data_IF_570575928806
#
_entry.id   IF_570575928806
#
_cell.length_a   1.000
_cell.length_b   1.000
_cell.length_c   1.000
_cell.angle_alpha   90.00
_cell.angle_beta   90.00
_cell.angle_gamma   90.00
#
_symmetry.space_group_name_H-M   'P 1'
#
loop_
_entity.id
_entity.type
_entity.pdbx_description
1 polymer ?
#
# COMPACT_ATOMS: atom_id res chain seq x y z
N UNK A 1 12.91 -11.55 9.39
CA UNK A 1 11.91 -10.74 8.82
C UNK A 1 12.26 -9.35 9.36
N UNK A 2 11.99 -8.67 8.79
CA UNK A 2 12.23 -6.79 8.82
C UNK A 2 11.04 -6.40 8.88
N UNK A 3 11.02 -4.97 9.65
CA UNK A 3 9.86 -4.11 9.83
C UNK A 3 9.99 -3.13 8.50
N UNK A 4 8.50 -2.64 7.87
CA UNK A 4 8.31 -1.26 7.05
C UNK A 4 8.62 -0.41 8.06
N UNK A 5 9.67 1.03 7.36
CA UNK A 5 9.98 2.17 8.06
C UNK A 5 8.19 2.66 9.11
N UNK A 6 8.27 2.99 10.09
CA UNK A 6 7.08 3.44 10.75
C UNK A 6 6.53 4.67 10.02
N UNK A 7 7.10 5.68 9.70
CA UNK A 7 6.76 6.71 8.63
C UNK A 7 5.51 6.41 7.32
N UNK A 8 5.83 4.74 7.26
CA UNK A 8 4.73 4.38 6.30
C UNK A 8 3.42 4.35 6.66
N UNK A 9 3.28 4.47 8.11
CA UNK A 9 1.63 4.80 8.37
C UNK A 9 0.94 5.86 8.19
N UNK A 10 2.22 7.26 8.07
CA UNK A 10 1.68 8.57 7.76
C UNK A 10 1.38 8.74 6.41
N UNK A 11 1.93 8.20 5.44
CA UNK A 11 1.82 8.09 3.88
C UNK A 11 1.02 7.31 4.07
N UNK A 12 0.51 6.67 4.04
CA UNK A 12 -0.79 5.38 4.10
C UNK A 12 -1.67 6.32 4.47
N UNK A 13 -2.23 6.89 5.77
CA UNK A 13 -3.01 8.09 6.12
C UNK A 13 -3.38 9.15 5.57
N UNK A 14 -1.89 9.56 5.11
CA UNK A 14 -2.54 10.92 3.83
C UNK A 14 -3.13 10.41 2.71
N UNK A 15 -2.65 9.08 2.44
CA UNK A 15 -2.94 8.94 1.00
C UNK A 15 -4.72 8.15 1.32
N UNK A 16 -4.91 7.86 2.54
CA UNK A 16 -6.64 7.69 2.57
C UNK A 16 -7.03 8.84 3.22
N UNK A 17 -6.48 9.90 3.28
CA UNK A 17 -7.15 11.24 3.65
C UNK A 17 -7.16 11.69 2.70
N UNK A 18 -6.77 12.18 1.23
CA UNK A 18 -6.76 12.45 -0.46
C UNK A 18 -7.77 11.86 -1.13
N UNK A 19 -7.98 10.36 -0.71
CA UNK A 19 -9.10 9.47 -1.55
C UNK A 19 -10.58 10.17 -0.38
N UNK A 20 -10.97 10.20 0.70
CA UNK A 20 -11.83 10.85 1.14
C UNK A 20 -12.14 11.90 1.07
N UNK A 21 -11.16 12.91 0.78
CA UNK A 21 -11.86 14.10 0.17
C UNK A 21 -12.46 14.01 -1.10
N UNK A 22 -12.50 13.15 -1.49
CA UNK A 22 -12.86 13.11 -3.04
C UNK A 22 -14.03 12.43 -3.13
N UNK A 23 -14.36 11.21 -2.16
CA UNK A 23 -15.57 10.76 -1.88
C UNK A 23 -16.47 11.58 -1.00
N UNK A 24 -16.00 12.12 -0.29
CA UNK A 24 -17.04 12.78 0.64
C UNK A 24 -17.70 14.57 0.26
N UNK A 25 -17.01 15.20 -1.01
CA UNK A 25 -18.04 15.92 -1.23
C UNK A 25 -19.22 15.22 -2.20
N UNK A 26 -18.70 14.02 -2.97
CA UNK A 26 -19.83 13.36 -3.44
C UNK A 26 -21.08 12.82 -2.82
N UNK A 27 -20.78 12.44 -1.85
CA UNK A 27 -22.02 12.23 -0.54
C UNK A 27 -22.30 12.89 -0.23
N UNK A 28 -21.90 14.29 -0.20
CA UNK A 28 -22.49 15.10 0.78
C UNK A 28 -23.19 16.34 -0.98
N UNK A 29 -22.94 16.05 -1.80
CA UNK A 29 -23.95 16.49 -2.96
C UNK A 29 -25.41 15.14 -3.25
N UNK A 30 -25.45 14.12 -2.92
CA UNK A 30 -25.87 13.03 -3.05
C UNK A 30 -27.19 13.57 -1.82
N UNK A 31 -26.61 13.88 -0.61
CA UNK A 31 -27.39 14.09 0.58
C UNK A 31 -28.00 15.78 0.01
N UNK A 32 -27.82 16.38 -0.39
CA UNK A 32 -28.65 17.90 -0.90
C UNK A 32 -29.26 17.51 -1.71
N UNK A 33 -29.17 16.40 -2.92
CA UNK A 33 -30.25 16.22 -3.94
C UNK A 33 -31.35 15.70 -3.39
N UNK A 34 -31.14 15.07 -2.59
CA UNK A 34 -32.55 14.30 -1.46
C UNK A 34 -33.54 14.77 -0.93
N UNK A 35 -32.68 16.05 -0.60
CA UNK A 35 -33.28 17.33 0.47
C UNK A 35 -34.19 17.85 -0.07
N UNK A 36 -34.16 18.16 -1.71
CA UNK A 36 -34.95 18.92 -2.29
C UNK A 36 -36.43 17.24 -3.23
N UNK A 37 -35.79 16.28 -2.91
CA UNK A 37 -36.82 14.87 -3.05
C UNK A 37 -38.02 14.94 -2.55
N UNK A 38 -39.12 14.94 -2.24
CA UNK A 38 -40.50 14.72 -1.60
C UNK A 38 -40.67 13.61 -0.70
N UNK A 39 -39.80 13.21 0.12
CA UNK A 39 -39.24 12.01 0.73
C UNK A 39 -39.51 11.96 2.02
N UNK A 40 -40.23 11.52 2.74
CA UNK A 40 -40.85 12.13 3.90
C UNK A 40 -39.56 11.25 5.19
N UNK A 41 -39.19 9.95 4.78
CA UNK A 41 -38.45 8.96 5.31
C UNK A 41 -37.50 9.43 5.65
N UNK A 42 -36.92 10.70 4.56
CA UNK A 42 -35.23 10.86 4.70
C UNK A 42 -34.60 11.72 5.53
N UNK A 43 -33.65 11.37 6.78
CA UNK A 43 -32.97 12.02 7.35
C UNK A 43 -31.35 12.52 6.78
N UNK A 44 -31.68 13.85 6.20
CA UNK A 44 -30.65 14.41 5.67
C UNK A 44 -29.42 14.81 6.56
N UNK A 45 -28.29 14.28 5.84
CA UNK A 45 -27.14 14.13 6.56
C UNK A 45 -26.66 12.64 7.24
N UNK A 46 -27.76 12.12 7.09
CA UNK A 46 -27.45 10.91 7.87
C UNK A 46 -26.39 9.85 7.04
N UNK A 47 -26.42 9.65 5.86
CA UNK A 47 -25.79 9.11 5.08
C UNK A 47 -24.39 9.89 4.98
N UNK A 48 -23.92 11.08 4.86
CA UNK A 48 -22.72 11.52 5.10
C UNK A 48 -22.13 11.35 6.28
N UNK A 49 -22.95 11.84 7.22
CA UNK A 49 -22.10 11.23 8.57
C UNK A 49 -21.92 9.89 9.10
N UNK A 50 -22.53 8.43 8.81
CA UNK A 50 -21.91 7.62 8.67
C UNK A 50 -20.90 7.47 7.79
N UNK A 51 -20.92 7.75 6.14
CA UNK A 51 -19.77 7.77 5.84
C UNK A 51 -18.14 8.06 6.46
N UNK A 52 -18.68 9.92 7.19
CA UNK A 52 -17.57 10.54 7.82
C UNK A 52 -16.76 9.46 8.93
N UNK A 53 -17.89 8.83 10.14
CA UNK A 53 -17.41 7.76 10.94
C UNK A 53 -16.68 6.36 10.17
N UNK A 54 -17.14 5.97 9.14
CA UNK A 54 -16.33 4.97 8.67
C UNK A 54 -15.13 5.48 8.27
N UNK A 55 -14.71 6.77 7.25
CA UNK A 55 -13.73 6.83 6.74
C UNK A 55 -12.73 7.56 7.94
N UNK A 56 -13.08 7.93 9.23
CA UNK A 56 -12.26 8.23 10.34
C UNK A 56 -11.62 7.14 10.99
N UNK A 57 -12.51 5.60 11.49
CA UNK A 57 -12.61 4.64 11.60
C UNK A 57 -11.21 4.05 10.65
N UNK A 58 -11.56 3.91 9.73
CA UNK A 58 -10.65 3.77 8.39
C UNK A 58 -9.42 4.09 8.53
N UNK A 59 -9.51 4.90 8.52
CA UNK A 59 -7.84 6.02 8.47
C UNK A 59 -6.91 6.11 9.07
N UNK A 60 -7.46 5.78 11.02
CA UNK A 60 -7.28 5.40 11.86
C UNK A 60 -6.40 4.02 12.14
N UNK A 61 -7.45 3.10 11.84
CA UNK A 61 -7.06 2.23 12.14
C UNK A 61 -6.14 1.25 10.88
N UNK A 62 -6.69 1.19 9.86
CA UNK A 62 -6.09 0.70 8.72
C UNK A 62 -4.82 0.70 8.63
N UNK A 63 -4.24 1.59 8.44
CA UNK A 63 -2.65 2.04 7.77
C UNK A 63 -1.65 1.26 9.42
N UNK A 64 -2.55 1.18 10.47
CA UNK A 64 -1.41 0.94 11.96
C UNK A 64 -1.67 -0.94 11.75
N UNK A 65 -3.08 -1.12 11.18
CA UNK A 65 -2.95 -2.58 11.17
C UNK A 65 -2.27 -3.48 10.00
N UNK A 66 -1.96 -2.93 8.73
CA UNK A 66 -1.78 -2.89 7.55
C UNK A 66 -0.05 -3.06 7.92
N UNK A 67 0.30 -1.73 8.65
CA UNK A 67 1.79 -2.39 8.91
C UNK A 67 2.55 -3.57 10.03
N UNK A 68 1.50 -3.27 11.09
CA UNK A 68 1.91 -5.06 11.86
C UNK A 68 1.83 -6.12 11.19
N UNK A 69 1.31 -6.04 9.99
CA UNK A 69 1.30 -7.11 9.76
C UNK A 69 1.50 -7.44 8.28
N UNK A 70 2.19 -6.11 7.82
CA UNK A 70 3.63 -6.80 6.45
C UNK A 70 4.54 -6.80 7.00
N UNK A 71 5.43 -7.63 6.68
CA UNK A 71 6.93 -8.04 6.64
C UNK A 71 7.03 -8.75 6.29
N UNK A 72 8.94 -8.35 5.28
CA UNK A 72 9.57 -8.90 4.20
C UNK A 72 11.06 -9.37 4.84
N UNK A 73 11.54 -10.52 4.14
CA UNK A 73 12.55 -10.59 4.48
C UNK A 73 13.59 -11.30 3.10
N UNK A 74 14.64 -10.52 2.55
CA UNK A 74 15.48 -11.46 1.91
C UNK A 74 16.58 -12.34 2.40
N UNK A 75 16.58 -13.93 1.58
CA UNK A 75 16.84 -14.84 2.47
C UNK A 75 18.15 -14.94 1.34
N UNK A 76 19.08 -16.50 1.24
CA UNK A 76 20.25 -16.21 0.04
C UNK A 76 19.42 -16.10 -1.63
N UNK A 77 18.40 -17.33 -1.32
CA UNK A 77 17.58 -17.87 -2.99
C UNK A 77 16.38 -16.89 -3.33
N UNK A 78 15.47 -16.70 -1.90
CA UNK A 78 14.21 -15.77 -1.82
C UNK A 78 14.04 -14.64 -1.72
N UNK A 79 12.99 -14.28 -2.48
CA UNK A 79 12.56 -13.01 -1.35
C UNK A 79 11.33 -13.25 -0.87
N UNK A 80 10.88 -13.04 0.62
CA UNK A 80 10.04 -13.68 1.20
C UNK A 80 8.84 -11.96 1.59
N UNK A 81 8.13 -12.04 1.18
CA UNK A 81 7.22 -10.96 1.69
C UNK A 81 5.52 -11.57 2.20
N UNK A 82 5.09 -11.12 3.32
CA UNK A 82 4.17 -11.07 4.21
C UNK A 82 3.14 -10.02 4.14
N UNK A 83 2.27 -10.32 3.63
CA UNK A 83 1.25 -9.24 3.93
C UNK A 83 -0.31 -9.45 3.68
N UNK A 84 -0.98 -8.57 4.06
CA UNK A 84 -2.47 -8.78 4.19
C UNK A 84 -3.59 -8.59 5.79
N UNK A 85 -4.56 -8.18 6.35
CA UNK A 85 -5.31 -7.30 7.16
C UNK A 85 -6.27 -8.59 7.19
N UNK A 86 -7.11 -9.00 6.54
CA UNK A 86 -8.22 -9.99 6.58
C UNK A 86 -7.48 -11.41 5.70
N UNK A 87 -6.75 -11.35 4.59
CA UNK A 87 -6.22 -12.26 4.11
C UNK A 87 -4.89 -12.75 4.41
N UNK A 88 -4.14 -13.66 5.08
CA UNK A 88 -2.53 -13.31 4.64
C UNK A 88 -2.26 -14.19 3.88
N UNK A 89 -1.54 -12.94 2.53
CA UNK A 89 -0.77 -14.02 1.90
C UNK A 89 0.47 -13.75 2.24
N UNK A 90 1.59 -14.62 1.55
CA UNK A 90 2.85 -15.31 1.87
C UNK A 90 3.58 -15.32 0.10
N UNK A 91 3.68 -14.84 0.15
CA UNK A 91 4.62 -14.56 -1.51
C UNK A 91 6.05 -14.59 -1.25
N UNK A 92 6.91 -15.91 -2.26
CA UNK A 92 7.94 -16.22 -2.43
C UNK A 92 8.31 -15.95 -3.19
N UNK A 93 9.47 -15.46 -3.55
CA UNK A 93 9.99 -14.68 -4.94
C UNK A 93 11.32 -15.44 -5.05
N UNK A 94 11.61 -16.74 -6.21
CA UNK A 94 13.12 -16.59 -6.29
C UNK A 94 13.98 -15.82 -6.84
N UNK A 95 14.91 -15.82 -6.41
CA UNK A 95 15.53 -14.63 -7.03
C UNK A 95 16.33 -14.81 -8.36
N UNK A 96 15.95 -15.87 -8.62
CA UNK A 96 16.48 -16.72 -10.20
C UNK A 96 15.03 -16.24 -11.51
N UNK A 97 14.19 -15.72 -10.79
CA UNK A 97 12.90 -16.01 -11.63
C UNK A 97 12.80 -14.19 -11.62
N UNK A 98 13.36 -13.20 -11.06
CA UNK A 98 13.42 -11.67 -11.39
C UNK A 98 13.70 -11.78 -12.04
N UNK A 99 13.18 -10.64 -13.20
CA UNK A 99 13.45 -10.05 -14.40
C UNK A 99 13.87 -8.83 -14.53
N UNK A 100 13.20 -7.92 -13.63
CA UNK A 100 13.79 -6.67 -13.38
C UNK A 100 12.89 -6.16 -11.77
N UNK A 101 13.75 -5.01 -11.59
CA UNK A 101 13.90 -4.34 -10.05
C UNK A 101 13.45 -2.61 -10.34
N UNK A 102 12.53 -2.07 -9.82
CA UNK A 102 12.18 -0.91 -9.85
C UNK A 102 12.20 -0.41 -8.76
N UNK A 103 13.09 0.87 -8.12
CA UNK A 103 12.35 1.43 -7.06
C UNK A 103 11.76 2.74 -7.40
N UNK A 104 10.63 2.53 -6.90
CA UNK A 104 9.63 3.33 -7.28
C UNK A 104 9.35 4.94 -6.26
N UNK A 105 9.20 5.95 -6.06
CA UNK A 105 9.10 6.87 -5.01
C UNK A 105 7.50 7.90 -5.57
N UNK A 106 6.47 7.91 -4.84
CA UNK A 106 5.24 9.34 -5.24
C UNK A 106 5.95 10.36 -4.62
N UNK A 107 5.17 11.02 -4.70
CA UNK A 107 5.49 12.34 -4.22
C UNK A 107 5.39 12.82 -2.81
N UNK A 108 4.24 11.71 -1.95
CA UNK A 108 3.74 11.93 -0.50
C UNK A 108 5.05 10.51 0.31
N UNK A 109 5.84 9.65 -0.50
CA UNK A 109 6.54 8.69 -0.43
C UNK A 109 8.01 9.80 -0.21
N UNK A 110 7.95 10.52 -1.49
CA UNK A 110 9.49 11.47 -1.14
C UNK A 110 9.50 12.67 -0.11
N UNK A 111 8.35 13.07 0.18
CA UNK A 111 8.52 13.78 1.40
C UNK A 111 9.14 13.11 3.18
N UNK A 112 8.83 11.83 3.14
CA UNK A 112 9.13 10.91 4.00
C UNK A 112 10.47 9.83 3.92
N UNK A 113 10.78 10.63 2.90
CA UNK A 113 12.23 9.66 2.66
C UNK A 113 12.10 8.14 2.00
N UNK A 114 10.94 7.49 1.74
CA UNK A 114 10.27 6.53 1.56
C UNK A 114 10.23 5.98 0.17
N UNK A 115 10.54 4.77 -0.14
CA UNK A 115 10.08 4.05 -1.44
C UNK A 115 9.69 3.09 -1.20
N UNK A 116 8.91 2.45 -2.48
CA UNK A 116 8.78 0.95 -2.99
C UNK A 116 9.89 0.36 -4.09
N UNK A 117 9.91 -1.15 -3.43
CA UNK A 117 10.88 -1.75 -4.14
C UNK A 117 9.42 -2.71 -5.42
N UNK A 118 9.90 -2.77 -6.50
CA UNK A 118 8.74 -3.10 -7.45
C UNK A 118 9.50 -4.39 -7.59
N UNK A 119 9.30 -6.07 -7.80
CA UNK A 119 9.69 -6.79 -8.32
C UNK A 119 8.87 -7.25 -9.26
N UNK A 120 9.47 -7.40 -10.44
CA UNK A 120 8.80 -8.21 -11.82
C UNK A 120 9.19 -9.46 -11.82
N UNK A 121 8.52 -10.69 -12.12
CA UNK A 121 8.65 -11.88 -12.34
C UNK A 121 8.79 -12.45 -13.39
N UNK A 122 9.20 -13.75 -13.93
CA UNK A 122 9.07 -14.18 -15.26
C UNK A 122 7.80 -15.35 -15.22
N UNK A 123 6.51 -14.82 -15.66
CA UNK A 123 5.55 -16.06 -15.60
C UNK A 123 4.49 -15.26 -16.11
N UNK A 124 3.54 -16.41 -16.70
CA UNK A 124 2.26 -16.26 -16.76
C UNK A 124 1.16 -15.56 -16.13
N UNK A 125 1.50 -15.60 -15.12
CA UNK A 125 1.18 -14.59 -13.95
C UNK A 125 2.30 -13.84 -13.45
N UNK A 126 2.22 -12.57 -14.45
CA UNK A 126 2.87 -11.57 -13.61
C UNK A 126 2.31 -10.94 -12.65
N UNK A 127 3.16 -11.73 -11.61
CA UNK A 127 2.58 -10.63 -10.20
C UNK A 127 3.85 -10.19 -9.88
N UNK A 128 3.63 -9.38 -9.93
CA UNK A 128 4.31 -7.73 -9.21
C UNK A 128 4.06 -8.17 -7.37
N UNK A 129 5.78 -8.16 -7.42
CA UNK A 129 5.87 -7.68 -5.65
C UNK A 129 6.28 -6.27 -5.53
N UNK A 130 5.29 -6.03 -4.72
CA UNK A 130 5.56 -4.92 -4.29
C UNK A 130 6.35 -4.48 -2.69
N UNK A 131 7.45 -4.44 -2.05
CA UNK A 131 7.75 -4.02 -0.71
C UNK A 131 7.42 -2.50 -0.93
N UNK A 132 6.56 -1.66 0.14
CA UNK A 132 6.31 -0.27 0.17
C UNK A 132 7.13 -0.18 1.33
N UNK A 133 7.10 1.61 1.87
CA UNK A 133 7.39 1.89 2.88
C UNK A 133 9.14 1.31 3.15
N UNK A 134 10.03 1.47 2.39
CA UNK A 134 11.47 0.95 2.34
C UNK A 134 11.96 2.78 2.89
N UNK A 135 13.12 3.04 3.26
CA UNK A 135 13.65 4.05 2.87
C UNK A 135 14.51 3.89 1.57
N UNK A 136 14.77 5.41 1.40
CA UNK A 136 15.36 5.27 -0.21
C UNK A 136 16.49 4.95 -0.33
N UNK A 137 17.29 4.67 0.63
CA UNK A 137 18.55 4.22 0.47
C UNK A 137 18.39 2.55 0.73
N UNK A 138 17.43 2.58 1.64
CA UNK A 138 17.39 0.64 1.71
C UNK A 138 17.02 0.21 0.38
N UNK A 139 15.76 0.92 0.36
CA UNK A 139 14.91 0.07 -1.31
C UNK A 139 16.15 -0.09 -2.43
N UNK A 140 16.88 0.73 -2.62
CA UNK A 140 18.38 1.18 -3.65
C UNK A 140 19.44 -0.39 -2.83
N UNK A 141 19.88 -0.41 -2.04
CA UNK A 141 20.86 -1.76 -1.34
C UNK A 141 19.94 -2.64 -1.66
N UNK A 142 18.88 -2.89 -1.46
CA UNK A 142 18.41 -3.72 -1.47
C UNK A 142 18.41 -4.49 -2.91
N UNK A 143 17.59 -3.72 -3.79
CA UNK A 143 17.53 -3.50 -5.51
C UNK A 143 19.14 -4.21 -5.80
N UNK A 144 20.22 -3.50 -5.36
CA UNK A 144 21.32 -4.12 -5.93
C UNK A 144 21.91 -5.01 -5.98
N UNK A 145 21.65 -5.32 -4.12
CA UNK A 145 22.07 -7.01 -3.56
C UNK A 145 21.52 -7.83 -4.10
N UNK A 146 20.03 -7.89 -5.07
CA UNK A 146 19.42 -8.46 -5.64
C UNK A 146 20.02 -8.65 -6.78
N UNK A 147 20.01 -7.81 -7.68
CA UNK A 147 20.51 -7.50 -9.04
C UNK A 147 21.77 -8.01 -8.57
N UNK A 148 22.79 -8.15 -8.04
CA UNK A 148 23.81 -8.38 -8.11
C UNK A 148 24.03 -9.96 -7.72
N UNK A 149 23.12 -10.73 -7.18
CA UNK A 149 22.75 -12.14 -6.73
C UNK A 149 22.82 -12.80 -8.20
N UNK A 150 21.60 -11.90 -9.11
CA UNK A 150 20.94 -12.73 -10.44
C UNK A 150 22.21 -12.38 -11.41
N UNK A 151 23.15 -11.82 -11.49
CA UNK A 151 24.17 -11.35 -12.37
C UNK A 151 24.92 -12.64 -12.21
N UNK A 152 25.56 -13.12 -10.82
CA UNK A 152 26.85 -14.18 -10.61
C UNK A 152 26.11 -15.54 -10.66
N UNK A 153 24.74 -15.63 -10.54
CA UNK A 153 23.57 -17.14 -10.93
C UNK A 153 23.29 -17.34 -12.25
N UNK A 154 23.28 -16.30 -13.40
CA UNK A 154 22.82 -16.55 -14.51
C UNK A 154 24.01 -16.86 -15.38
N UNK A 155 25.10 -16.55 -15.24
CA UNK A 155 26.21 -17.36 -16.25
C UNK A 155 26.69 -18.85 -15.65
#
# INVERSE_FOLDING_TARGET
MELLDPAVKSVWTIKSLLRWCILLPFSATADVVLLFSDSDTFLPGLWTGLLIIICLVWTLIVPKLRYRYWRYELREEDLYAIRGIWNRVQTIVPLRRIQHLDVAQDLIEGNYDLARLVVHTAGTRSTDVVIPGLPYEEAVRLRDTVRDFVAEHMD
#
